data_IF_484937021157
#
_entry.id   IF_484937021157
#
_cell.length_a   1.000
_cell.length_b   1.000
_cell.length_c   1.000
_cell.angle_alpha   90.00
_cell.angle_beta   90.00
_cell.angle_gamma   90.00
#
_symmetry.space_group_name_H-M   'P 1'
#
loop_
_entity.id
_entity.type
_entity.pdbx_description
1 polymer ?
#
# COMPACT_ATOMS: atom_id res chain seq x y z
N UNK A 1 -77.28 -47.63 -8.59
CA UNK A 1 -77.69 -46.16 -9.19
C UNK A 1 -76.43 -45.24 -8.63
N UNK A 2 -75.32 -44.91 -9.31
CA UNK A 2 -74.47 -44.20 -8.94
C UNK A 2 -75.37 -42.97 -8.97
N UNK A 3 -75.43 -41.93 -8.06
CA UNK A 3 -75.87 -40.61 -7.93
C UNK A 3 -75.77 -39.50 -9.03
N UNK A 4 -76.75 -39.24 -9.60
CA UNK A 4 -76.42 -37.73 -10.25
C UNK A 4 -75.69 -36.40 -9.92
N UNK A 5 -75.55 -36.69 -8.50
CA UNK A 5 -74.37 -35.74 -7.86
C UNK A 5 -73.41 -36.50 -8.43
N UNK A 6 -72.43 -37.46 -8.34
CA UNK A 6 -71.10 -37.82 -8.69
C UNK A 6 -70.81 -37.09 -9.83
N UNK A 7 -71.46 -36.78 -11.17
CA UNK A 7 -71.26 -37.03 -12.09
C UNK A 7 -71.30 -35.16 -12.57
N UNK A 8 -72.18 -34.12 -11.66
CA UNK A 8 -71.73 -33.08 -11.52
C UNK A 8 -70.68 -32.80 -11.04
N UNK A 9 -70.46 -33.15 -9.45
CA UNK A 9 -69.05 -32.62 -9.22
C UNK A 9 -67.80 -32.89 -10.17
N UNK A 10 -67.93 -34.08 -10.95
CA UNK A 10 -66.61 -34.39 -12.00
C UNK A 10 -66.67 -33.73 -13.20
N UNK A 11 -67.52 -33.21 -13.39
CA UNK A 11 -67.57 -32.14 -14.80
C UNK A 11 -67.21 -30.91 -13.99
N UNK A 12 -67.73 -30.67 -13.39
CA UNK A 12 -67.34 -29.43 -12.80
C UNK A 12 -65.77 -29.40 -12.84
N UNK A 13 -64.92 -30.04 -11.86
CA UNK A 13 -63.94 -30.68 -11.53
C UNK A 13 -63.35 -30.48 -13.22
N UNK A 14 -63.99 -30.88 -14.13
CA UNK A 14 -63.10 -30.92 -15.41
C UNK A 14 -63.24 -29.18 -16.01
N UNK A 15 -63.97 -28.72 -16.06
CA UNK A 15 -64.43 -27.30 -15.98
C UNK A 15 -63.18 -26.15 -15.64
N UNK A 16 -63.27 -26.62 -14.10
CA UNK A 16 -62.12 -25.70 -13.39
C UNK A 16 -60.52 -26.44 -13.96
N UNK A 17 -60.56 -27.38 -14.38
CA UNK A 17 -59.13 -27.85 -14.56
C UNK A 17 -58.74 -27.64 -16.11
N UNK A 18 -59.87 -27.33 -16.97
CA UNK A 18 -59.48 -26.71 -18.18
C UNK A 18 -60.03 -24.93 -18.04
N UNK A 19 -60.28 -24.15 -17.24
CA UNK A 19 -60.43 -23.18 -16.78
C UNK A 19 -59.02 -22.44 -16.64
N UNK A 20 -58.07 -23.08 -15.34
CA UNK A 20 -57.35 -23.09 -14.80
C UNK A 20 -55.77 -23.60 -16.07
N UNK A 21 -56.09 -24.38 -16.93
CA UNK A 21 -55.41 -24.81 -17.82
C UNK A 21 -55.17 -23.53 -18.92
N UNK A 22 -55.99 -22.96 -19.34
CA UNK A 22 -56.27 -21.78 -20.27
C UNK A 22 -55.72 -20.67 -19.56
N UNK A 23 -55.74 -20.80 -18.40
CA UNK A 23 -56.05 -19.26 -17.61
C UNK A 23 -54.06 -18.95 -17.09
N UNK A 24 -53.38 -20.01 -17.17
CA UNK A 24 -51.65 -20.50 -17.21
C UNK A 24 -51.16 -21.03 -18.41
N UNK A 25 -51.93 -21.05 -18.98
CA UNK A 25 -51.80 -21.28 -21.05
C UNK A 25 -51.88 -20.04 -21.56
N UNK A 26 -52.53 -19.17 -21.39
CA UNK A 26 -52.83 -17.76 -21.95
C UNK A 26 -52.03 -17.27 -21.38
N UNK A 27 -51.67 -16.68 -20.51
CA UNK A 27 -50.65 -15.92 -19.46
C UNK A 27 -49.29 -16.15 -20.01
N UNK A 28 -49.04 -17.26 -19.74
CA UNK A 28 -47.37 -18.28 -20.03
C UNK A 28 -46.98 -17.57 -21.64
N UNK A 29 -48.21 -17.47 -22.54
CA UNK A 29 -47.79 -16.88 -23.87
C UNK A 29 -47.62 -15.33 -24.30
N UNK A 30 -47.73 -14.53 -23.30
CA UNK A 30 -47.50 -13.25 -23.69
C UNK A 30 -46.70 -12.21 -23.61
N UNK A 31 -46.29 -11.77 -24.78
CA UNK A 31 -45.08 -10.94 -25.26
C UNK A 31 -44.34 -9.64 -24.36
N UNK A 32 -45.29 -9.54 -22.75
CA UNK A 32 -44.66 -8.93 -21.50
C UNK A 32 -43.06 -9.52 -20.95
N UNK A 33 -43.27 -10.69 -20.86
CA UNK A 33 -42.35 -11.30 -20.58
C UNK A 33 -41.07 -11.74 -20.89
N UNK A 34 -41.15 -11.73 -22.53
CA UNK A 34 -40.01 -11.53 -23.37
C UNK A 34 -39.33 -10.18 -23.37
N UNK A 35 -40.06 -8.93 -23.70
CA UNK A 35 -39.65 -7.56 -23.24
C UNK A 35 -39.14 -7.18 -22.13
N UNK A 36 -40.15 -8.13 -20.95
CA UNK A 36 -39.16 -7.37 -19.96
C UNK A 36 -37.99 -8.12 -19.32
N UNK A 37 -38.02 -9.03 -20.24
CA UNK A 37 -36.31 -10.06 -19.46
C UNK A 37 -35.05 -9.49 -20.72
N UNK A 38 -35.56 -9.08 -21.79
CA UNK A 38 -34.76 -8.39 -22.37
C UNK A 38 -34.24 -6.84 -22.08
N UNK A 39 -35.09 -6.23 -21.85
CA UNK A 39 -35.11 -4.93 -20.95
C UNK A 39 -34.28 -5.01 -19.63
N UNK A 40 -34.32 -6.17 -19.01
CA UNK A 40 -33.74 -6.14 -17.74
C UNK A 40 -31.86 -6.59 -17.94
N UNK A 41 -32.06 -7.86 -19.32
CA UNK A 41 -30.17 -7.92 -19.47
C UNK A 41 -29.90 -6.82 -20.48
N UNK A 42 -30.35 -5.65 -21.00
CA UNK A 42 -30.19 -4.47 -21.11
C UNK A 42 -29.20 -3.70 -20.27
N UNK A 43 -29.91 -3.55 -19.27
CA UNK A 43 -29.95 -2.19 -17.89
C UNK A 43 -28.72 -3.47 -16.92
N UNK A 44 -28.42 -4.35 -17.11
CA UNK A 44 -27.27 -5.40 -16.53
C UNK A 44 -26.10 -5.32 -17.58
N UNK A 45 -26.15 -5.28 -18.57
CA UNK A 45 -25.34 -5.03 -19.48
C UNK A 45 -24.72 -3.66 -19.62
N UNK A 46 -25.51 -2.84 -19.65
CA UNK A 46 -25.27 -1.37 -19.08
C UNK A 46 -24.23 -1.04 -18.12
N UNK A 47 -25.26 -1.25 -16.83
CA UNK A 47 -24.36 -1.48 -15.64
C UNK A 47 -23.14 -2.53 -15.31
N UNK A 48 -22.28 -3.49 -16.31
CA UNK A 48 -21.37 -3.93 -16.30
C UNK A 48 -20.56 -3.49 -16.80
N UNK A 49 -21.01 -2.67 -18.54
CA UNK A 49 -20.30 -1.84 -19.12
C UNK A 49 -19.68 -0.48 -18.37
N UNK A 50 -20.72 -0.18 -18.14
CA UNK A 50 -19.90 1.18 -16.64
C UNK A 50 -19.44 0.99 -15.67
N UNK A 51 -19.45 -0.45 -15.04
CA UNK A 51 -18.60 -0.78 -14.00
C UNK A 51 -16.82 -1.35 -14.75
N UNK A 52 -17.21 -1.51 -15.71
CA UNK A 52 -15.71 -2.09 -15.86
C UNK A 52 -15.13 -0.43 -16.76
N UNK A 53 -15.47 0.48 -17.29
CA UNK A 53 -15.14 1.48 -17.84
C UNK A 53 -14.68 2.17 -16.21
N UNK A 54 -15.09 1.98 -15.43
CA UNK A 54 -15.24 2.98 -13.95
C UNK A 54 -13.86 1.92 -13.38
N UNK A 55 -13.41 0.61 -13.60
CA UNK A 55 -12.34 0.27 -12.91
C UNK A 55 -11.50 0.25 -13.98
N UNK A 56 -11.60 0.62 -15.03
CA UNK A 56 -10.47 0.89 -16.43
C UNK A 56 -10.05 2.82 -15.70
N UNK A 57 -10.54 3.61 -15.70
CA UNK A 57 -10.72 4.72 -15.17
C UNK A 57 -9.98 4.68 -14.19
N UNK A 58 -10.69 4.04 -13.02
CA UNK A 58 -9.51 3.66 -11.60
C UNK A 58 -8.24 3.59 -11.44
N UNK A 59 -7.91 2.41 -12.70
CA UNK A 59 -6.51 1.86 -12.79
C UNK A 59 -5.52 2.50 -13.40
N UNK A 60 -6.12 3.90 -14.25
CA UNK A 60 -5.52 4.93 -15.23
C UNK A 60 -5.40 5.92 -13.57
N UNK A 61 -6.28 6.69 -13.27
CA UNK A 61 -6.25 7.11 -11.67
C UNK A 61 -5.05 6.96 -10.89
N UNK A 62 -4.69 5.37 -10.18
CA UNK A 62 -4.10 4.51 -9.68
C UNK A 62 -2.53 5.05 -9.91
N UNK A 63 -2.46 4.53 -11.53
CA UNK A 63 -1.17 4.63 -12.30
C UNK A 63 -0.34 5.92 -12.55
N UNK A 64 -1.19 7.42 -12.85
CA UNK A 64 -0.85 8.42 -12.92
C UNK A 64 -0.59 9.43 -11.40
N UNK A 65 -1.38 8.79 -10.36
CA UNK A 65 -1.00 9.23 -8.86
C UNK A 65 0.39 8.81 -8.64
N UNK A 66 1.15 7.21 -8.47
CA UNK A 66 2.26 6.68 -8.74
C UNK A 66 2.94 7.49 -9.41
N UNK A 67 3.28 7.48 -10.86
CA UNK A 67 3.55 8.47 -11.42
C UNK A 67 4.14 9.91 -10.62
N UNK A 68 3.21 10.51 -10.95
CA UNK A 68 3.33 12.00 -9.89
C UNK A 68 4.21 11.83 -8.91
N UNK A 69 3.69 10.63 -8.08
CA UNK A 69 4.54 10.53 -6.30
C UNK A 69 5.82 9.95 -6.34
N UNK A 70 6.34 8.97 -7.91
CA UNK A 70 7.79 9.04 -7.91
C UNK A 70 8.34 10.02 -8.27
N UNK A 71 8.10 10.93 -9.37
CA UNK A 71 7.95 12.26 -9.69
C UNK A 71 8.76 13.35 -8.51
N UNK A 72 7.70 13.53 -7.86
CA UNK A 72 7.97 14.41 -6.62
C UNK A 72 8.74 13.81 -5.81
N UNK A 73 8.86 12.74 -5.68
CA UNK A 73 9.73 11.78 -4.62
C UNK A 73 11.46 11.94 -4.97
N UNK A 74 11.75 12.04 -6.62
CA UNK A 74 12.87 12.09 -7.15
C UNK A 74 13.53 13.59 -7.15
N UNK A 75 12.50 14.20 -7.30
CA UNK A 75 12.58 15.93 -7.06
C UNK A 75 12.77 16.75 -5.70
N UNK A 76 12.22 15.63 -4.38
CA UNK A 76 12.62 15.88 -3.30
C UNK A 76 14.14 15.50 -2.98
N UNK A 77 14.38 13.98 -3.54
CA UNK A 77 15.74 13.31 -3.37
C UNK A 77 16.80 14.36 -3.80
N UNK A 78 16.30 14.94 -5.10
CA UNK A 78 17.61 15.83 -5.47
C UNK A 78 18.00 17.14 -4.98
N UNK A 79 16.27 18.12 -3.98
CA UNK A 79 16.50 19.19 -3.48
C UNK A 79 17.78 18.42 -2.14
N UNK A 80 17.09 17.22 -1.53
CA UNK A 80 18.17 16.59 -0.26
C UNK A 80 19.95 16.66 -0.91
N UNK A 81 20.17 16.03 -2.01
CA UNK A 81 21.08 16.10 -2.67
C UNK A 81 22.06 17.24 -2.58
N UNK A 82 21.43 18.26 -3.03
CA UNK A 82 22.21 19.79 -3.41
C UNK A 82 22.09 20.32 -1.69
N UNK A 83 21.41 20.08 -0.93
CA UNK A 83 21.10 20.85 0.19
C UNK A 83 22.29 20.06 1.33
N UNK A 84 22.09 18.67 1.29
CA UNK A 84 23.19 18.19 2.20
C UNK A 84 24.38 17.07 1.39
N UNK A 85 24.57 17.13 0.50
CA UNK A 85 25.35 16.62 -0.35
C UNK A 85 26.96 17.10 -0.44
N UNK A 86 27.15 18.10 -0.01
CA UNK A 86 28.39 19.03 0.43
C UNK A 86 28.81 18.66 1.30
N UNK A 87 28.24 18.33 2.40
CA UNK A 87 28.11 18.39 4.35
C UNK A 87 28.32 16.82 4.37
N UNK A 88 27.40 16.13 3.50
CA UNK A 88 27.77 14.75 4.14
C UNK A 88 27.99 13.64 3.45
N UNK A 89 28.56 14.39 2.08
CA UNK A 89 29.18 13.80 0.93
C UNK A 89 30.69 13.21 1.94
N UNK A 90 31.44 11.71 1.47
CA UNK A 90 32.43 11.50 1.71
C UNK A 90 32.34 11.20 3.31
N UNK A 91 31.44 10.96 3.96
CA UNK A 91 31.03 10.86 5.26
C UNK A 91 30.99 9.15 5.34
N UNK A 92 31.58 8.48 6.42
CA UNK A 92 31.12 7.17 6.78
C UNK A 92 30.09 6.84 7.76
N UNK A 93 29.44 5.78 7.29
CA UNK A 93 28.19 5.79 7.67
C UNK A 93 27.88 4.28 8.24
N UNK A 94 28.00 4.34 9.33
CA UNK A 94 27.75 2.17 10.31
C UNK A 94 26.07 2.29 10.10
N UNK A 95 25.95 1.22 9.33
CA UNK A 95 24.25 0.74 9.65
C UNK A 95 24.37 -0.33 10.30
N UNK A 96 24.11 -0.88 11.17
CA UNK A 96 23.39 -1.62 12.04
C UNK A 96 21.30 -1.98 12.39
N UNK A 97 21.27 -3.56 11.72
CA UNK A 97 19.42 -3.81 11.60
C UNK A 97 19.01 -4.52 12.63
N UNK A 98 18.08 -4.77 13.04
CA UNK A 98 17.68 -5.56 13.73
C UNK A 98 16.28 -6.38 13.32
N UNK A 99 17.21 -7.96 13.04
CA UNK A 99 16.41 -8.60 12.08
C UNK A 99 16.22 -8.72 10.99
N UNK A 100 14.86 -9.03 10.58
CA UNK A 100 14.85 -9.05 8.83
C UNK A 100 13.76 -7.19 8.87
N UNK A 101 14.43 -6.52 9.32
CA UNK A 101 14.07 -4.77 8.92
C UNK A 101 15.18 -4.62 8.08
N UNK A 102 14.40 -4.17 7.08
CA UNK A 102 15.02 -4.02 5.72
C UNK A 102 15.32 -2.07 5.66
N UNK A 103 17.06 -2.38 6.38
CA UNK A 103 17.68 -0.94 6.14
C UNK A 103 17.95 -0.53 4.72
N UNK A 104 17.41 -1.19 3.83
CA UNK A 104 17.70 -0.63 1.84
C UNK A 104 17.36 0.51 1.74
N UNK A 105 16.11 1.10 2.03
CA UNK A 105 15.74 2.32 1.74
C UNK A 105 16.81 3.74 2.50
N UNK A 106 16.86 3.40 3.73
CA UNK A 106 17.96 3.67 3.72
C UNK A 106 18.80 4.22 3.63
N UNK A 107 19.67 2.95 3.14
CA UNK A 107 20.84 2.66 2.48
C UNK A 107 21.09 3.67 1.41
N UNK A 108 20.34 3.07 0.38
CA UNK A 108 19.85 3.77 -0.80
C UNK A 108 20.24 5.85 -0.84
N UNK A 109 19.39 6.10 0.15
CA UNK A 109 18.75 7.56 -0.03
C UNK A 109 20.31 8.10 0.59
N UNK A 110 21.01 7.18 1.54
CA UNK A 110 22.22 7.79 1.66
C UNK A 110 23.46 7.87 1.02
N UNK A 111 23.17 6.83 -0.08
CA UNK A 111 24.42 6.57 -0.94
C UNK A 111 23.92 7.61 -1.96
N UNK A 112 22.70 8.19 -2.09
CA UNK A 112 22.19 9.01 -3.15
C UNK A 112 22.55 10.75 -2.86
N UNK A 113 22.81 10.99 -1.27
CA UNK A 113 23.79 11.84 -0.78
C UNK A 113 25.16 11.86 -0.78
N UNK A 114 25.90 11.01 -1.05
CA UNK A 114 27.32 10.49 -1.88
C UNK A 114 28.27 10.36 -0.14
N UNK A 115 27.32 9.68 1.12
CA UNK A 115 27.62 8.94 2.12
C UNK A 115 28.06 7.66 1.56
N UNK A 116 29.23 7.06 2.17
CA UNK A 116 29.69 5.65 2.53
C UNK A 116 29.32 5.35 3.35
N UNK A 117 28.07 4.16 2.99
CA UNK A 117 27.19 3.51 4.16
C UNK A 117 28.03 2.13 4.01
N UNK A 118 28.46 1.89 5.39
CA UNK A 118 29.26 0.16 5.27
C UNK A 118 28.51 -0.32 6.83
N UNK A 119 27.62 -1.86 6.25
CA UNK A 119 27.05 -2.60 7.25
C UNK A 119 27.69 -3.00 8.29
N UNK A 120 27.20 -2.79 9.67
CA UNK A 120 27.94 -2.88 10.58
C UNK A 120 27.46 -4.37 11.10
N UNK A 121 29.14 -5.03 11.56
CA UNK A 121 28.59 -6.26 12.64
C UNK A 121 29.54 -6.31 13.59
N UNK A 122 28.40 -6.79 14.71
CA UNK A 122 28.82 -6.91 16.56
C UNK A 122 29.77 -7.05 16.83
N UNK A 123 30.94 -5.93 17.15
CA UNK A 123 32.16 -5.93 18.30
C UNK A 123 33.32 -4.98 17.27
N UNK A 124 33.01 -4.33 15.95
CA UNK A 124 33.28 -4.10 15.02
C UNK A 124 33.89 -2.39 15.74
N UNK A 125 35.05 -1.33 15.44
CA UNK A 125 34.66 -0.40 15.96
C UNK A 125 34.28 0.64 14.71
N UNK A 126 33.21 1.29 15.02
CA UNK A 126 32.96 2.38 14.16
C UNK A 126 33.17 4.09 14.33
N UNK A 127 34.36 3.88 15.37
CA UNK A 127 34.74 5.52 15.69
C UNK A 127 35.37 6.55 14.71
N UNK A 128 35.20 6.25 13.70
CA UNK A 128 35.97 6.64 12.29
C UNK A 128 34.23 7.51 11.63
N UNK A 129 32.87 7.33 12.13
CA UNK A 129 32.03 7.67 11.73
C UNK A 129 30.43 7.75 12.43
N UNK A 130 29.49 7.59 12.02
CA UNK A 130 28.13 7.46 13.30
C UNK A 130 27.82 6.05 12.56
N UNK A 131 27.16 5.43 13.51
CA UNK A 131 26.50 4.62 13.32
C UNK A 131 24.79 4.80 13.72
N UNK A 132 23.96 4.50 12.48
CA UNK A 132 22.75 4.12 12.30
C UNK A 132 22.39 2.81 12.97
N UNK A 133 21.01 2.80 13.56
CA UNK A 133 20.93 1.85 14.84
C UNK A 133 19.11 1.51 14.13
N UNK A 134 18.71 0.83 12.99
CA UNK A 134 17.69 0.55 12.79
C UNK A 134 17.08 -0.66 13.29
N UNK A 135 16.30 -0.12 14.45
CA UNK A 135 15.37 -1.14 15.80
C UNK A 135 14.33 -0.56 16.37
N UNK A 136 13.04 -1.05 17.09
CA UNK A 136 12.64 -0.52 17.96
C UNK A 136 13.23 0.25 19.02
N UNK A 137 14.15 -0.55 19.68
CA UNK A 137 14.88 -0.16 20.96
C UNK A 137 16.42 -0.16 20.84
N UNK A 138 17.16 0.19 20.99
CA UNK A 138 18.71 0.54 21.15
C UNK A 138 19.24 -1.24 21.80
N UNK A 139 19.99 -1.61 20.68
CA UNK A 139 19.92 -2.95 21.48
C UNK A 139 21.22 -2.70 22.80
N UNK A 140 20.92 -4.28 23.55
CA UNK A 140 21.53 -3.61 25.28
C UNK A 140 23.30 -3.74 24.85
N UNK A 141 23.64 -4.14 23.85
CA UNK A 141 25.21 -3.71 23.60
C UNK A 141 25.60 -2.53 23.60
N UNK A 142 24.76 -1.84 23.11
CA UNK A 142 24.95 -0.46 22.74
C UNK A 142 24.80 0.87 24.04
N UNK A 143 24.20 -0.16 24.87
CA UNK A 143 23.27 0.72 26.16
C UNK A 143 24.54 0.11 27.33
N UNK A 144 25.26 -0.75 26.77
CA UNK A 144 26.24 -1.46 28.16
C UNK A 144 27.71 -1.54 27.56
N UNK A 145 27.62 -0.93 26.71
CA UNK A 145 29.12 -0.64 26.16
C UNK A 145 29.71 0.84 25.78
N UNK A 146 29.80 1.53 26.39
CA UNK A 146 30.11 3.07 25.82
C UNK A 146 31.58 3.19 24.93
N UNK A 147 30.85 2.30 23.19
CA UNK A 147 32.00 2.62 22.67
C UNK A 147 31.73 4.17 22.47
N UNK A 148 32.55 4.54 22.23
CA UNK A 148 33.34 6.36 21.75
C UNK A 148 32.69 6.41 20.92
N UNK A 149 32.02 6.06 19.88
CA UNK A 149 31.50 6.51 18.66
C UNK A 149 30.09 6.68 19.11
N UNK A 150 29.66 7.69 18.54
CA UNK A 150 28.03 8.27 17.92
C UNK A 150 27.21 7.68 17.59
N UNK A 151 25.85 7.24 17.72
CA UNK A 151 25.17 6.59 17.15
C UNK A 151 23.72 7.22 17.60
N UNK A 152 22.98 7.07 16.21
CA UNK A 152 21.43 7.19 16.21
C UNK A 152 20.30 6.33 15.96
N UNK A 153 19.85 6.35 16.60
CA UNK A 153 18.41 5.23 16.85
C UNK A 153 17.34 5.55 15.40
N UNK A 154 17.27 5.22 14.94
CA UNK A 154 15.94 4.82 13.66
C UNK A 154 14.89 4.16 13.69
N UNK A 155 13.82 4.31 14.76
CA UNK A 155 12.51 3.34 15.22
C UNK A 155 12.13 2.49 14.12
N UNK A 156 11.86 3.58 13.04
CA UNK A 156 11.53 3.07 12.06
C UNK A 156 11.94 3.59 10.37
N UNK A 157 12.24 2.91 9.51
CA UNK A 157 12.18 3.57 8.23
C UNK A 157 11.53 4.35 7.41
N UNK A 158 12.09 5.55 7.16
CA UNK A 158 10.77 6.11 6.86
C UNK A 158 10.20 5.77 5.36
N UNK A 159 9.03 6.18 5.82
CA UNK A 159 8.08 6.11 4.69
C UNK A 159 7.99 7.34 3.90
N UNK A 160 8.14 8.27 4.05
CA UNK A 160 8.08 9.63 3.42
C UNK A 160 8.62 10.61 3.64
N UNK A 161 8.73 11.65 2.65
CA UNK A 161 10.16 12.57 2.43
C UNK A 161 10.05 13.05 3.86
N UNK A 162 9.10 13.64 4.17
CA UNK A 162 9.12 14.54 5.60
C UNK A 162 9.99 14.01 6.56
N UNK A 163 9.88 12.73 6.95
CA UNK A 163 10.70 11.81 7.89
C UNK A 163 12.17 11.37 7.21
N UNK A 164 12.06 11.54 6.28
CA UNK A 164 13.53 11.19 5.15
C UNK A 164 14.32 12.87 5.76
N UNK A 165 14.09 13.81 5.33
CA UNK A 165 14.18 14.86 5.77
C UNK A 165 14.53 14.81 7.60
N UNK A 166 13.81 14.74 8.27
CA UNK A 166 14.24 14.94 9.77
C UNK A 166 14.97 14.00 10.23
N UNK A 167 15.41 12.72 9.30
CA UNK A 167 16.54 11.94 9.40
C UNK A 167 18.15 12.35 9.10
N UNK A 168 18.12 12.94 7.81
CA UNK A 168 19.22 13.94 7.42
C UNK A 168 19.87 14.87 8.04
N UNK A 169 18.74 15.51 8.63
CA UNK A 169 18.45 16.36 9.68
C UNK A 169 19.81 16.39 10.91
N UNK A 170 18.82 15.17 11.37
CA UNK A 170 19.43 14.50 12.72
C UNK A 170 20.70 14.01 12.18
N UNK A 171 21.26 13.59 11.50
CA UNK A 171 22.68 12.85 11.36
C UNK A 171 23.55 14.48 11.41
N UNK A 172 22.89 14.82 10.13
CA UNK A 172 24.16 16.58 9.66
C UNK A 172 24.65 16.96 11.39
N UNK A 173 23.32 16.92 12.23
CA UNK A 173 23.35 17.89 13.69
C UNK A 173 24.91 16.85 14.67
N UNK A 174 24.86 15.56 14.32
CA UNK A 174 25.59 14.69 15.04
C UNK A 174 26.52 14.36 14.70
N UNK A 175 26.91 14.86 12.77
CA UNK A 175 27.75 14.84 12.66
C UNK A 175 28.69 15.92 12.66
N UNK A 176 28.23 17.04 12.68
CA UNK A 176 28.50 18.57 13.47
C UNK A 176 29.40 18.05 14.65
N UNK A 177 28.51 17.90 15.56
CA UNK A 177 28.87 17.63 16.91
C UNK A 177 30.04 16.82 17.06
N UNK A 178 30.12 16.01 16.49
CA UNK A 178 31.27 15.05 16.14
C UNK A 178 32.79 15.47 16.19
N UNK A 179 32.05 16.04 14.94
CA UNK A 179 33.53 17.42 14.57
C UNK A 179 33.62 18.43 15.06
N UNK A 180 33.30 19.20 16.07
CA UNK A 180 33.43 19.77 16.68
C UNK A 180 33.98 19.28 18.15
N UNK A 181 33.59 18.53 18.85
CA UNK A 181 34.12 17.60 19.76
C UNK A 181 35.74 16.94 19.40
N UNK A 182 36.20 17.13 18.27
CA UNK A 182 37.56 16.63 17.79
C UNK A 182 38.27 17.89 17.47
N UNK A 183 37.88 18.75 17.03
CA UNK A 183 38.61 19.65 17.11
C UNK A 183 38.20 21.13 18.29
N UNK A 184 38.01 20.18 19.47
CA UNK A 184 38.48 20.78 20.60
C UNK A 184 39.00 19.98 21.87
N UNK A 185 39.58 19.09 21.10
CA UNK A 185 40.49 17.77 21.83
C UNK A 185 41.68 18.03 21.39
#
# INVERSE_FOLDING_TARGET
>A
MISFRHHLITLAAVFIALGVGILLGGTAGHPWFSQGAQEILLKMEAKYDRALKSNQDLKQQINRLLQEVEQRNEEAVHMMAMRYGNELGGKKVYVWQEGDKEARPITRLMRAMGVEVVPYEQGKSWEDGLLLVVAKQPPPWLQQGATAGKWLLVEQVPDSVGKQWALLEKMQQRLTEMRVAREKS
#
